data_IF_594466210491
#
_entry.id   IF_594466210491
#
_cell.length_a   1.000
_cell.length_b   1.000
_cell.length_c   1.000
_cell.angle_alpha   90.00
_cell.angle_beta   90.00
_cell.angle_gamma   90.00
#
_symmetry.space_group_name_H-M   'P 1'
#
loop_
_entity.id
_entity.type
_entity.pdbx_description
1 polymer ?
#
# COMPACT_ATOMS: atom_id res chain seq x y z
N UNK A 1 9.51 -18.06 31.77
CA UNK A 1 9.40 -16.57 30.94
C UNK A 1 8.01 -15.79 31.37
N UNK A 2 8.02 -14.54 31.47
CA UNK A 2 7.32 -13.58 31.56
C UNK A 2 7.67 -12.80 30.92
N UNK A 3 6.24 -12.18 30.01
CA UNK A 3 6.29 -11.14 29.01
C UNK A 3 5.12 -10.32 29.12
N UNK A 4 5.94 -8.98 29.04
CA UNK A 4 5.08 -7.22 29.88
C UNK A 4 5.33 -6.83 28.45
N UNK A 5 4.11 -6.71 27.87
CA UNK A 5 3.65 -5.52 26.48
C UNK A 5 3.43 -4.34 26.84
N UNK A 6 3.15 -3.13 25.91
CA UNK A 6 3.38 -2.04 25.66
C UNK A 6 3.56 -1.48 27.27
N UNK A 7 4.68 -1.58 28.06
CA UNK A 7 4.98 -0.84 29.17
C UNK A 7 4.89 0.80 28.84
N UNK A 8 5.45 1.44 27.55
CA UNK A 8 5.40 2.62 27.65
C UNK A 8 3.90 3.42 27.43
N UNK A 9 2.74 2.41 27.52
CA UNK A 9 1.33 3.36 27.12
C UNK A 9 0.85 2.86 28.65
N UNK A 10 1.53 2.37 29.63
CA UNK A 10 1.25 2.93 31.09
C UNK A 10 1.33 4.48 31.63
N UNK A 11 0.54 4.03 32.55
CA UNK A 11 0.83 5.49 33.37
C UNK A 11 2.24 5.77 34.11
N UNK A 12 3.20 6.83 33.82
CA UNK A 12 4.42 6.77 34.32
C UNK A 12 4.72 6.20 35.28
N UNK A 13 4.16 6.76 36.67
CA UNK A 13 4.26 5.97 37.85
C UNK A 13 4.29 4.67 37.96
N UNK A 14 2.61 3.72 37.14
CA UNK A 14 2.42 2.34 37.45
C UNK A 14 3.54 1.92 36.52
N UNK A 15 4.22 2.08 35.72
CA UNK A 15 5.60 1.96 34.58
C UNK A 15 6.98 1.68 35.60
N UNK A 16 6.53 2.66 36.23
CA UNK A 16 8.08 2.84 36.94
C UNK A 16 7.95 1.71 38.38
N UNK A 17 6.71 2.24 38.98
CA UNK A 17 6.30 0.57 40.18
C UNK A 17 7.01 -0.45 39.54
N UNK A 18 6.49 -0.62 38.48
CA UNK A 18 6.51 -2.44 37.73
C UNK A 18 7.75 -2.21 37.29
N UNK A 19 8.74 -1.44 36.81
CA UNK A 19 10.05 -2.04 36.99
C UNK A 19 10.83 -2.12 38.10
N UNK A 20 10.51 -1.39 39.21
CA UNK A 20 11.10 -1.57 40.74
C UNK A 20 10.64 -3.16 41.00
N UNK A 21 9.45 -3.32 40.60
CA UNK A 21 8.67 -4.82 41.09
C UNK A 21 9.90 -5.93 40.26
N UNK A 22 9.56 -5.86 38.98
CA UNK A 22 10.49 -6.53 38.29
C UNK A 22 11.77 -7.01 38.75
N UNK A 23 12.48 -5.76 38.89
CA UNK A 23 14.03 -5.61 39.43
C UNK A 23 14.01 -6.57 41.22
N UNK A 24 13.18 -6.66 41.71
CA UNK A 24 12.97 -7.64 43.03
C UNK A 24 13.14 -9.05 42.57
N UNK A 25 12.00 -9.22 41.79
CA UNK A 25 11.88 -11.04 41.16
C UNK A 25 12.64 -11.11 40.31
N UNK A 26 13.75 -10.22 40.11
CA UNK A 26 15.15 -11.03 39.22
C UNK A 26 16.28 -11.56 39.69
N UNK A 27 16.06 -11.61 41.15
CA UNK A 27 17.05 -11.91 41.88
C UNK A 27 16.76 -13.54 42.24
N UNK A 28 15.79 -14.50 41.75
CA UNK A 28 14.86 -15.71 41.46
C UNK A 28 15.51 -16.33 40.32
N UNK A 29 16.13 -17.27 40.47
CA UNK A 29 16.85 -18.26 39.51
C UNK A 29 15.87 -18.41 38.81
N UNK A 30 16.35 -18.85 37.44
CA UNK A 30 14.73 -19.37 36.50
C UNK A 30 14.06 -18.27 35.79
N UNK A 31 13.63 -17.27 36.33
CA UNK A 31 12.82 -16.01 35.53
C UNK A 31 13.68 -15.39 34.55
N UNK A 32 12.90 -15.37 33.70
CA UNK A 32 13.20 -14.08 32.80
C UNK A 32 11.94 -13.22 31.81
N UNK A 33 12.36 -12.39 32.03
CA UNK A 33 10.99 -10.65 32.10
C UNK A 33 11.45 -10.58 30.49
N UNK A 34 10.53 -10.63 29.50
CA UNK A 34 10.81 -10.13 28.36
C UNK A 34 9.62 -8.71 28.08
N UNK A 35 10.58 -7.55 28.23
CA UNK A 35 9.60 -6.27 28.11
C UNK A 35 9.30 -5.88 26.62
N UNK A 36 8.89 -5.69 26.26
CA UNK A 36 8.11 -4.94 24.92
C UNK A 36 7.57 -3.45 25.43
N UNK A 37 8.37 -2.57 24.38
CA UNK A 37 8.08 -1.01 24.83
C UNK A 37 8.54 0.24 23.49
N UNK A 38 8.32 0.93 23.39
CA UNK A 38 8.40 2.13 23.19
C UNK A 38 10.02 2.93 24.39
N UNK A 39 10.94 2.89 23.85
CA UNK A 39 12.28 2.94 25.15
C UNK A 39 12.36 4.40 25.08
N UNK A 40 11.47 5.44 24.21
CA UNK A 40 12.20 6.68 24.17
C UNK A 40 10.51 7.65 24.71
N UNK A 41 9.70 7.09 24.34
CA UNK A 41 8.35 7.51 24.85
C UNK A 41 8.48 6.96 26.59
N UNK A 42 8.68 6.10 26.76
CA UNK A 42 9.03 5.42 28.49
C UNK A 42 10.17 6.19 28.87
N UNK A 43 10.90 6.44 28.69
CA UNK A 43 12.08 7.73 28.87
C UNK A 43 11.54 9.13 29.18
N UNK A 44 10.94 9.70 28.37
CA UNK A 44 10.23 10.80 28.20
C UNK A 44 8.76 11.02 29.44
N UNK A 45 8.02 9.71 29.52
CA UNK A 45 7.00 9.63 30.94
C UNK A 45 8.08 9.77 32.07
N UNK A 46 9.21 9.02 32.15
CA UNK A 46 9.69 9.13 33.49
C UNK A 46 10.35 10.63 33.58
N UNK A 47 10.86 10.91 32.61
CA UNK A 47 11.29 12.26 32.81
C UNK A 47 10.07 13.30 33.61
N UNK A 48 9.17 13.13 32.82
CA UNK A 48 8.16 14.23 33.48
C UNK A 48 7.66 13.54 35.05
N UNK A 49 7.57 12.66 35.29
CA UNK A 49 7.57 11.85 36.76
C UNK A 49 8.86 12.69 37.54
N UNK A 50 9.82 12.78 36.87
CA UNK A 50 11.25 12.88 38.27
C UNK A 50 11.45 14.34 37.63
N UNK A 51 10.91 15.13 37.07
CA UNK A 51 11.31 16.14 36.51
C UNK A 51 12.33 16.48 34.94
N UNK A 52 12.53 17.61 34.46
CA UNK A 52 12.94 18.33 33.34
C UNK A 52 14.39 17.91 33.26
N UNK A 53 14.80 17.90 33.78
CA UNK A 53 16.42 17.69 34.01
C UNK A 53 16.92 16.53 34.56
N UNK A 54 15.74 15.48 34.53
CA UNK A 54 16.15 14.05 34.64
C UNK A 54 16.46 13.15 33.41
N UNK A 55 17.18 12.54 33.57
CA UNK A 55 17.71 11.19 32.54
C UNK A 55 16.77 10.18 32.38
N UNK A 56 15.86 10.07 32.48
CA UNK A 56 15.06 8.82 32.12
C UNK A 56 15.24 7.65 31.36
N UNK A 57 15.94 7.74 29.94
CA UNK A 57 16.86 6.74 29.10
C UNK A 57 17.82 6.54 29.76
N UNK A 58 19.08 7.05 30.94
CA UNK A 58 19.92 6.17 31.75
C UNK A 58 19.18 5.74 32.87
N UNK A 59 18.04 6.18 33.22
CA UNK A 59 17.37 5.43 34.34
C UNK A 59 16.79 4.10 33.77
N UNK A 60 16.30 3.86 32.71
CA UNK A 60 15.56 2.32 32.18
C UNK A 60 16.82 1.66 31.64
N UNK A 61 18.58 1.60 32.03
CA UNK A 61 19.38 0.78 32.09
C UNK A 61 19.26 0.01 33.26
N UNK A 62 18.84 0.85 33.96
CA UNK A 62 18.97 0.08 35.79
C UNK A 62 17.97 -1.63 36.02
N UNK A 63 16.94 -1.59 34.61
CA UNK A 63 16.08 -2.46 34.70
C UNK A 63 16.26 -3.28 33.58
N UNK A 64 17.16 -2.99 32.42
CA UNK A 64 17.23 -3.61 31.59
C UNK A 64 19.06 -4.48 30.76
N UNK A 65 18.99 -5.57 31.32
CA UNK A 65 20.45 -6.42 31.18
C UNK A 65 20.50 -6.46 29.73
N UNK A 66 20.04 -6.39 28.33
CA UNK A 66 20.00 -6.72 27.24
C UNK A 66 18.85 -5.81 26.54
N UNK A 67 19.30 -4.84 25.57
CA UNK A 67 18.16 -4.14 24.86
C UNK A 67 18.46 -5.12 23.44
N UNK A 68 17.33 -5.18 22.53
CA UNK A 68 16.69 -5.85 21.59
C UNK A 68 16.00 -4.82 20.31
N UNK A 69 16.63 -4.31 19.75
CA UNK A 69 16.18 -3.53 18.56
C UNK A 69 15.49 -4.53 17.37
N UNK A 70 13.54 -4.80 17.04
CA UNK A 70 13.67 -5.46 16.23
C UNK A 70 14.20 -4.57 15.02
N UNK A 71 14.60 -5.74 13.84
CA UNK A 71 14.58 -5.00 12.53
C UNK A 71 13.41 -5.33 11.69
N UNK A 72 13.14 -3.58 10.92
CA UNK A 72 12.18 -3.58 10.70
C UNK A 72 12.75 -4.05 8.91
N UNK A 73 11.72 -5.11 8.32
CA UNK A 73 11.94 -5.58 7.17
C UNK A 73 11.45 -4.08 6.06
N UNK A 74 11.97 -4.30 4.82
CA UNK A 74 11.66 -3.28 3.59
C UNK A 74 9.73 -3.63 3.78
N UNK A 75 9.22 -2.56 3.22
CA UNK A 75 7.84 -2.36 2.60
C UNK A 75 6.95 -3.11 1.70
N UNK A 76 8.26 -3.67 0.97
CA UNK A 76 8.26 -4.53 -0.16
C UNK A 76 8.06 -6.06 0.35
N UNK A 77 9.05 -7.05 1.30
CA UNK A 77 8.89 -7.66 1.63
C UNK A 77 8.16 -8.09 2.97
N UNK A 78 7.82 -6.86 3.75
CA UNK A 78 6.19 -7.05 4.56
C UNK A 78 5.42 -7.73 3.26
N UNK A 79 4.90 -6.51 2.44
CA UNK A 79 3.97 -6.92 1.82
C UNK A 79 3.93 -8.68 1.07
N UNK A 80 4.96 -8.50 0.31
CA UNK A 80 5.47 -10.10 -0.01
C UNK A 80 4.95 -11.05 1.18
N UNK A 81 5.09 -11.16 2.33
CA UNK A 81 5.01 -11.80 3.44
C UNK A 81 3.71 -12.30 3.81
N UNK A 82 2.85 -10.56 4.17
CA UNK A 82 1.58 -10.98 4.26
C UNK A 82 0.22 -11.89 3.20
N UNK A 83 1.12 -11.32 1.44
CA UNK A 83 0.74 -11.82 0.77
C UNK A 83 0.69 -13.46 0.01
N UNK A 84 1.65 -13.80 0.60
CA UNK A 84 2.03 -15.22 0.74
C UNK A 84 1.15 -15.87 1.82
N UNK A 85 0.35 -15.15 2.66
CA UNK A 85 -0.37 -15.30 3.98
C UNK A 85 -1.67 -17.04 3.32
N UNK A 86 -1.58 -18.22 3.74
CA UNK A 86 -2.50 -19.44 3.12
C UNK A 86 -3.55 -19.37 2.54
N UNK A 87 -4.69 -18.30 2.71
CA UNK A 87 -5.43 -18.24 2.65
C UNK A 87 -5.50 -17.39 1.21
N UNK A 88 -4.74 -16.43 1.27
CA UNK A 88 -4.68 -15.57 -0.27
C UNK A 88 -4.14 -16.42 -1.22
N UNK A 89 -2.80 -17.20 -0.58
CA UNK A 89 -2.19 -17.95 -1.34
C UNK A 89 -3.09 -19.26 -2.19
N UNK A 90 -4.07 -19.55 -1.52
CA UNK A 90 -5.14 -20.84 -1.94
C UNK A 90 -5.88 -20.09 -2.90
N UNK A 91 -6.08 -18.94 -2.65
CA UNK A 91 -7.28 -18.18 -3.45
C UNK A 91 -6.28 -18.07 -4.67
N UNK A 92 -5.12 -17.80 -4.96
CA UNK A 92 -4.52 -17.20 -6.51
C UNK A 92 -4.46 -18.65 -7.07
N UNK A 93 -3.85 -19.62 -6.16
CA UNK A 93 -3.48 -20.86 -6.66
C UNK A 93 -5.38 -21.66 -7.10
N UNK A 94 -6.42 -21.50 -7.13
CA UNK A 94 -7.73 -21.67 -7.88
C UNK A 94 -7.97 -20.79 -8.93
N UNK A 95 -7.03 -19.49 -9.36
CA UNK A 95 -7.53 -18.99 -10.17
C UNK A 95 -6.59 -19.52 -11.38
N UNK A 96 -7.11 -19.08 -12.92
CA UNK A 96 -6.29 -19.89 -14.02
C UNK A 96 -5.25 -18.59 -14.18
N UNK A 97 -4.93 -17.99 -14.00
CA UNK A 97 -4.41 -16.43 -14.34
C UNK A 97 -3.62 -15.73 -12.58
N UNK A 98 -3.86 -16.57 -11.76
CA UNK A 98 -3.71 -16.18 -10.45
C UNK A 98 -2.21 -15.78 -10.16
N UNK A 99 -1.30 -16.82 -10.62
CA UNK A 99 -0.24 -16.47 -10.14
C UNK A 99 0.67 -15.13 -10.86
N UNK A 100 0.27 -14.61 -11.75
CA UNK A 100 0.59 -13.52 -12.55
C UNK A 100 -0.35 -12.17 -11.66
N UNK A 101 -1.57 -12.33 -11.30
CA UNK A 101 -2.39 -11.88 -10.43
C UNK A 101 -1.85 -11.19 -9.14
N UNK A 102 -1.26 -12.29 -8.57
CA UNK A 102 -0.88 -11.95 -7.14
C UNK A 102 0.89 -11.70 -7.15
N UNK A 103 1.56 -11.92 -8.21
CA UNK A 103 2.85 -11.28 -8.28
C UNK A 103 2.61 -9.57 -8.85
N UNK A 104 1.64 -9.37 -9.73
CA UNK A 104 1.10 -7.56 -9.99
C UNK A 104 0.83 -7.26 -8.52
N UNK A 105 -0.17 -7.61 -8.45
CA UNK A 105 -0.66 -7.10 -6.85
C UNK A 105 0.68 -6.61 -5.52
N UNK A 106 1.46 -7.53 -5.74
CA UNK A 106 2.67 -6.96 -4.58
C UNK A 106 3.27 -6.15 -5.23
N UNK A 107 3.75 -5.85 -6.74
CA UNK A 107 4.03 -4.88 -7.56
C UNK A 107 3.90 -3.20 -7.45
N UNK A 108 2.22 -3.52 -7.42
CA UNK A 108 1.22 -2.56 -7.18
C UNK A 108 1.46 -1.59 -5.90
N UNK A 109 1.04 -2.56 -5.04
CA UNK A 109 1.05 -2.39 -3.41
C UNK A 109 2.52 -1.78 -3.31
N UNK A 110 3.43 -2.26 -4.08
CA UNK A 110 4.67 -1.73 -3.65
C UNK A 110 5.20 -0.44 -3.75
N UNK A 111 5.06 -0.22 -4.90
CA UNK A 111 5.10 1.16 -5.87
C UNK A 111 3.95 2.40 -4.88
N UNK A 112 2.34 1.78 -4.68
CA UNK A 112 1.83 2.51 -3.71
C UNK A 112 2.06 2.98 -2.27
N UNK A 113 2.66 1.96 -1.54
CA UNK A 113 3.24 1.65 -0.39
C UNK A 113 4.18 2.53 -0.25
N UNK A 114 5.33 2.66 -0.73
CA UNK A 114 6.37 3.53 -1.15
C UNK A 114 6.21 5.07 -1.45
N UNK A 115 5.52 5.06 -2.37
CA UNK A 115 5.04 6.75 -2.67
C UNK A 115 3.89 6.96 -1.72
N UNK A 116 3.34 6.29 -0.97
CA UNK A 116 2.52 7.48 0.37
C UNK A 116 3.20 6.54 1.88
N UNK A 117 4.79 6.34 1.67
CA UNK A 117 5.27 6.22 3.64
C UNK A 117 4.44 4.68 3.95
N UNK A 118 3.90 4.24 3.19
CA UNK A 118 2.81 3.45 4.56
C UNK A 118 4.02 2.76 5.20
N UNK A 119 3.30 2.42 6.72
CA UNK A 119 4.05 1.76 7.83
C UNK A 119 3.19 0.05 7.70
N UNK A 120 3.60 -0.63 8.55
CA UNK A 120 3.00 -1.88 8.25
C UNK A 120 1.99 -2.30 8.78
N UNK A 121 1.53 -1.12 9.43
CA UNK A 121 0.08 -0.84 10.37
C UNK A 121 -0.62 -0.94 8.87
N UNK A 122 -0.95 -0.18 8.14
CA UNK A 122 -1.23 0.27 6.77
C UNK A 122 -1.06 -0.44 5.83
N UNK A 123 -0.01 -1.61 5.50
CA UNK A 123 -0.36 -2.72 5.10
C UNK A 123 -1.27 -3.45 5.35
N UNK A 124 -1.23 -4.30 6.94
CA UNK A 124 -2.05 -4.55 7.51
C UNK A 124 -3.70 -4.50 7.44
N UNK A 125 -3.54 -3.16 7.57
CA UNK A 125 -5.43 -2.52 6.73
C UNK A 125 -5.47 -2.85 5.29
N UNK A 126 -4.46 -2.42 4.57
CA UNK A 126 -5.03 -2.85 3.44
C UNK A 126 -5.15 -4.21 2.68
N UNK A 127 -4.15 -5.12 3.47
CA UNK A 127 -4.92 -6.51 3.39
C UNK A 127 -5.64 -6.82 3.45
N UNK A 128 -6.22 -6.44 4.80
CA UNK A 128 -7.71 -7.00 5.84
C UNK A 128 -8.80 -6.34 4.58
N UNK A 129 -8.87 -5.41 4.19
CA UNK A 129 -9.74 -4.80 2.68
C UNK A 129 -9.64 -5.91 2.05
N UNK A 130 -8.46 -6.26 1.36
CA UNK A 130 -8.54 -6.96 -0.19
C UNK A 130 -8.64 -8.63 0.10
N UNK A 131 -8.21 -8.78 1.51
CA UNK A 131 -8.89 -10.59 1.85
C UNK A 131 -10.26 -10.46 1.16
N UNK A 132 -11.43 -9.62 2.06
CA UNK A 132 -12.47 -9.29 2.18
C UNK A 132 -12.93 -9.32 0.56
N UNK A 133 -12.34 -8.75 -0.37
CA UNK A 133 -12.46 -8.72 -1.89
C UNK A 133 -12.29 -9.87 -2.15
N UNK A 134 -10.93 -10.48 -2.32
CA UNK A 134 -11.11 -11.57 -2.86
C UNK A 134 -11.72 -12.78 -2.41
N UNK A 135 -12.41 -13.00 -1.45
CA UNK A 135 -13.35 -13.49 -0.97
C UNK A 135 -14.68 -13.50 -1.51
N UNK A 136 -14.89 -12.38 -2.19
CA UNK A 136 -16.16 -11.78 -2.47
C UNK A 136 -16.05 -11.77 -4.20
N UNK A 137 -14.71 -12.52 -4.92
CA UNK A 137 -14.49 -12.78 -5.88
C UNK A 137 -14.56 -14.31 -6.32
N UNK A 138 -15.51 -15.00 -7.51
CA UNK A 138 -15.16 -16.15 -7.85
C UNK A 138 -14.09 -16.60 -8.15
N UNK A 139 -13.14 -17.62 -7.96
CA UNK A 139 -12.22 -17.71 -8.90
C UNK A 139 -12.15 -18.09 -10.74
N UNK A 140 -13.15 -17.80 -11.07
CA UNK A 140 -13.42 -17.96 -12.51
C UNK A 140 -14.08 -16.39 -12.99
N UNK A 141 -13.92 -15.51 -11.98
CA UNK A 141 -14.29 -13.94 -12.46
C UNK A 141 -13.05 -13.16 -12.93
N UNK A 142 -12.86 -12.34 -13.40
CA UNK A 142 -11.73 -11.03 -13.33
C UNK A 142 -11.80 -10.36 -12.04
N UNK A 143 -10.28 -10.49 -11.67
CA UNK A 143 -9.80 -9.88 -10.74
C UNK A 143 -9.96 -8.23 -11.01
N UNK A 144 -9.50 -7.66 -11.99
CA UNK A 144 -9.17 -6.86 -12.43
C UNK A 144 -8.49 -5.51 -11.21
N UNK A 145 -7.46 -5.80 -10.93
CA UNK A 145 -6.30 -5.89 -9.82
C UNK A 145 -5.71 -4.58 -10.16
N UNK A 146 -4.97 -4.32 -11.75
CA UNK A 146 -4.84 -2.89 -12.14
C UNK A 146 -5.65 -1.66 -12.14
N UNK A 147 -6.65 -1.84 -11.78
CA UNK A 147 -7.43 -0.83 -11.44
C UNK A 147 -7.91 -0.84 -9.87
N UNK A 148 -8.48 -2.21 -9.05
CA UNK A 148 -8.72 -2.31 -8.00
C UNK A 148 -7.76 -1.55 -6.80
N UNK A 149 -6.35 -2.16 -6.76
CA UNK A 149 -6.12 -1.80 -5.89
C UNK A 149 -5.30 -0.42 -6.27
N UNK A 150 -4.88 0.47 -7.37
CA UNK A 150 -4.86 1.67 -7.13
C UNK A 150 -6.47 3.04 -6.48
N UNK A 151 -7.49 2.23 -6.72
CA UNK A 151 -8.77 2.69 -6.31
C UNK A 151 -9.01 2.67 -4.65
N UNK A 152 -8.55 1.36 -4.05
CA UNK A 152 -8.57 1.25 -3.24
C UNK A 152 -7.12 2.18 -2.27
N UNK A 153 -6.59 2.48 -2.67
CA UNK A 153 -5.52 3.45 -2.18
C UNK A 153 -6.09 4.62 -2.47
N UNK A 154 -6.53 4.97 -3.35
CA UNK A 154 -7.22 6.41 -3.56
C UNK A 154 -8.24 6.31 -2.51
N UNK A 155 -9.34 5.59 -2.65
CA UNK A 155 -9.90 6.35 -1.25
C UNK A 155 -9.82 6.39 -0.25
N UNK A 156 -8.70 5.36 0.22
CA UNK A 156 -8.16 6.16 1.60
C UNK A 156 -7.25 7.11 1.63
N UNK A 157 -6.35 7.65 0.76
CA UNK A 157 -5.45 9.07 0.47
C UNK A 157 -6.35 10.16 0.13
N UNK A 158 -7.21 10.35 -1.00
CA UNK A 158 -8.13 11.20 -1.64
C UNK A 158 -9.56 10.99 -1.78
N UNK A 159 -10.54 10.55 -0.67
CA UNK A 159 -11.63 10.27 -0.90
C UNK A 159 -12.41 10.94 -1.62
N UNK A 160 -12.01 12.19 -1.62
CA UNK A 160 -13.00 13.31 -2.86
C UNK A 160 -12.23 13.16 -4.02
N UNK A 161 -11.13 13.17 -4.62
CA UNK A 161 -10.75 12.20 -5.68
C UNK A 161 -11.48 11.09 -6.34
N UNK A 162 -11.64 9.51 -5.20
CA UNK A 162 -11.84 8.52 -5.63
C UNK A 162 -13.14 9.07 -5.96
N UNK A 163 -14.19 9.88 -5.20
CA UNK A 163 -15.81 9.92 -5.26
C UNK A 163 -15.68 10.74 -6.92
N UNK A 164 -14.45 11.72 -7.02
CA UNK A 164 -14.89 12.56 -8.27
C UNK A 164 -14.78 11.12 -9.33
N UNK A 165 -14.22 10.72 -8.76
CA UNK A 165 -13.62 9.28 -10.18
C UNK A 165 -14.71 8.19 -10.66
N UNK A 166 -15.22 7.91 -9.81
CA UNK A 166 -16.64 7.23 -9.95
C UNK A 166 -17.90 7.85 -10.44
N UNK A 167 -18.04 9.16 -10.39
CA UNK A 167 -18.51 10.15 -11.71
C UNK A 167 -18.42 10.23 -12.64
N UNK A 168 -16.98 11.12 -12.67
CA UNK A 168 -16.29 11.49 -14.17
C UNK A 168 -14.88 10.94 -14.21
N UNK A 169 -14.86 9.55 -14.89
CA UNK A 169 -13.75 9.19 -15.52
C UNK A 169 -12.53 10.19 -15.88
N UNK A 170 -12.96 10.90 -16.88
CA UNK A 170 -12.48 12.25 -17.15
C UNK A 170 -11.07 12.74 -16.69
N UNK A 171 -11.55 13.09 -15.04
CA UNK A 171 -10.29 13.09 -14.17
C UNK A 171 -9.57 11.95 -14.05
N UNK A 172 -9.06 11.03 -15.01
CA UNK A 172 -8.41 9.86 -14.74
C UNK A 172 -6.70 10.18 -14.44
N UNK A 173 -6.59 11.47 -15.40
CA UNK A 173 -5.11 12.06 -15.27
C UNK A 173 -4.85 12.99 -13.77
N UNK A 174 -5.44 13.04 -13.34
CA UNK A 174 -5.30 14.10 -12.17
C UNK A 174 -5.19 12.67 -11.27
N UNK A 175 -6.09 11.63 -10.87
CA UNK A 175 -5.98 10.25 -10.07
C UNK A 175 -4.24 9.67 -10.50
N UNK A 176 -4.00 10.07 -11.91
CA UNK A 176 -2.89 9.06 -11.89
C UNK A 176 -1.50 10.06 -11.41
N UNK A 177 -1.42 11.34 -11.57
CA UNK A 177 -0.76 11.92 -11.26
C UNK A 177 -0.93 12.14 -9.86
N UNK A 178 -1.54 11.93 -9.07
CA UNK A 178 -1.49 12.03 -7.70
C UNK A 178 -1.18 10.50 -6.85
N UNK A 179 -1.39 9.80 -8.10
CA UNK A 179 -1.17 7.88 -7.62
C UNK A 179 0.82 8.23 -7.78
N UNK A 180 0.70 8.82 -8.72
CA UNK A 180 2.14 8.77 -8.93
C UNK A 180 3.24 9.37 -8.41
N UNK A 181 2.75 10.85 -8.15
CA UNK A 181 3.36 11.87 -7.23
C UNK A 181 4.19 12.84 -8.30
N UNK A 182 4.17 12.44 -9.67
CA UNK A 182 4.59 13.47 -10.58
C UNK A 182 3.60 13.90 -11.95
N UNK A 183 3.94 14.44 -12.38
CA UNK A 183 3.08 15.21 -13.91
C UNK A 183 3.15 14.24 -14.75
N UNK A 184 2.22 14.06 -15.45
CA UNK A 184 2.85 13.22 -16.74
C UNK A 184 3.48 13.96 -17.39
N UNK A 185 4.23 13.28 -18.43
CA UNK A 185 5.53 14.35 -18.78
C UNK A 185 6.39 13.88 -18.25
N UNK A 186 6.78 14.03 -16.86
CA UNK A 186 7.90 13.60 -15.77
C UNK A 186 7.91 12.36 -15.07
N UNK A 187 8.93 11.96 -14.91
CA UNK A 187 9.97 10.73 -13.98
C UNK A 187 9.33 9.91 -14.50
N UNK A 188 9.72 8.41 -14.15
CA UNK A 188 10.01 6.80 -14.65
C UNK A 188 8.94 6.19 -14.23
N UNK A 189 8.32 5.14 -14.96
CA UNK A 189 7.91 4.02 -14.15
C UNK A 189 8.14 2.85 -14.73
N UNK A 190 7.56 1.51 -14.25
CA UNK A 190 7.81 0.25 -14.71
C UNK A 190 6.47 0.02 -15.39
N UNK A 191 6.73 -0.85 -16.45
CA UNK A 191 5.69 -1.45 -16.89
C UNK A 191 4.53 -2.01 -16.66
N UNK A 192 4.78 -2.59 -14.86
CA UNK A 192 3.46 -2.75 -14.77
C UNK A 192 2.67 -1.81 -13.96
N UNK A 193 3.07 -0.35 -13.64
CA UNK A 193 2.64 0.45 -13.41
C UNK A 193 2.01 1.26 -14.11
N UNK A 194 2.57 1.00 -15.61
CA UNK A 194 2.16 1.62 -16.52
C UNK A 194 0.58 1.30 -17.37
N UNK A 195 0.12 -0.38 -17.24
CA UNK A 195 -0.75 -1.29 -17.44
C UNK A 195 -1.55 -0.62 -15.66
N UNK A 196 -1.37 -0.41 -14.38
CA UNK A 196 -2.12 0.16 -14.17
C UNK A 196 -2.51 1.65 -14.84
N UNK A 197 -1.65 2.31 -14.99
CA UNK A 197 -2.08 3.76 -15.78
C UNK A 197 -3.00 3.69 -16.68
N UNK A 198 -3.00 2.88 -17.51
CA UNK A 198 -3.73 2.36 -18.91
C UNK A 198 -5.53 1.94 -18.38
N UNK A 199 -5.17 0.94 -17.63
CA UNK A 199 -6.70 0.98 -16.66
C UNK A 199 -7.06 1.20 -15.77
N UNK A 200 -6.72 2.97 -15.12
CA UNK A 200 -7.25 3.85 -14.97
C UNK A 200 -7.82 4.70 -15.72
N UNK A 201 -7.09 4.58 -16.69
CA UNK A 201 -7.87 5.56 -18.38
C UNK A 201 -9.11 5.06 -19.13
N UNK A 202 -9.29 3.68 -19.32
CA UNK A 202 -9.84 2.67 -19.84
C UNK A 202 -11.24 3.36 -19.51
N UNK A 203 -11.60 3.74 -18.18
CA UNK A 203 -13.67 4.00 -17.74
C UNK A 203 -13.75 5.24 -18.78
N UNK A 204 -12.91 5.56 -19.08
CA UNK A 204 -13.21 7.11 -19.87
C UNK A 204 -13.48 6.92 -21.23
N UNK A 205 -12.57 5.73 -21.96
CA UNK A 205 -12.83 5.20 -23.19
C UNK A 205 -14.58 4.94 -23.41
N UNK A 206 -14.96 4.33 -22.29
CA UNK A 206 -16.63 3.54 -22.29
C UNK A 206 -17.64 4.86 -22.92
N UNK A 207 -17.19 5.98 -22.48
CA UNK A 207 -17.82 7.62 -22.96
C UNK A 207 -18.43 7.14 -24.47
N UNK A 208 -19.38 8.23 -25.22
CA UNK A 208 -19.63 8.70 -26.49
C UNK A 208 -18.68 9.84 -26.64
N UNK A 209 -18.17 10.47 -25.29
CA UNK A 209 -17.20 11.76 -25.80
C UNK A 209 -15.55 11.27 -26.43
N UNK A 210 -15.93 11.88 -27.79
CA UNK A 210 -14.28 11.53 -28.99
C UNK A 210 -13.85 12.56 -27.67
N UNK A 211 -14.00 13.62 -28.00
CA UNK A 211 -13.25 15.07 -27.57
C UNK A 211 -12.48 14.94 -25.99
N UNK A 212 -13.69 14.17 -25.20
CA UNK A 212 -13.27 13.66 -23.95
C UNK A 212 -11.98 12.88 -23.99
N UNK A 213 -12.20 11.88 -24.29
CA UNK A 213 -11.32 10.82 -25.21
C UNK A 213 -9.66 11.19 -25.48
N UNK A 214 -10.21 12.10 -26.31
CA UNK A 214 -8.45 12.98 -26.89
C UNK A 214 -7.75 13.85 -26.13
N UNK A 215 -9.03 14.76 -25.20
CA UNK A 215 -8.00 15.12 -24.57
C UNK A 215 -7.43 14.90 -23.20
N UNK A 216 -7.57 13.62 -22.25
CA UNK A 216 -7.24 12.82 -21.56
C UNK A 216 -6.01 11.64 -21.82
N UNK A 217 -5.88 11.12 -23.40
CA UNK A 217 -4.83 10.71 -24.27
C UNK A 217 -3.65 11.53 -24.87
N UNK A 218 -4.18 12.76 -25.01
CA UNK A 218 -3.11 13.67 -25.31
C UNK A 218 -1.85 13.96 -25.10
N UNK A 219 -2.22 13.89 -23.37
CA UNK A 219 -0.46 14.28 -22.53
C UNK A 219 0.86 13.17 -23.19
N UNK A 220 -0.74 11.55 -22.77
CA UNK A 220 0.34 10.50 -23.10
C UNK A 220 0.90 10.12 -24.49
N UNK A 221 -0.01 10.71 -25.21
CA UNK A 221 0.93 10.67 -26.90
C UNK A 221 2.04 11.48 -26.92
N UNK A 222 1.65 12.85 -26.42
CA UNK A 222 2.98 13.84 -26.62
C UNK A 222 4.02 13.78 -25.95
N UNK A 223 4.18 12.58 -24.98
CA UNK A 223 5.20 12.23 -23.71
C UNK A 223 5.85 11.29 -24.96
N UNK A 224 5.26 10.42 -25.10
CA UNK A 224 5.70 8.86 -25.80
C UNK A 224 6.48 9.64 -27.49
N UNK A 225 5.82 10.45 -28.00
CA UNK A 225 6.54 11.12 -28.92
C UNK A 225 7.82 12.23 -28.52
N UNK A 226 7.78 13.02 -27.43
CA UNK A 226 8.81 13.54 -27.33
C UNK A 226 10.20 12.36 -26.70
N UNK A 227 9.79 11.60 -25.99
CA UNK A 227 11.07 9.97 -25.39
C UNK A 227 11.54 9.26 -26.96
N UNK A 228 10.41 9.06 -28.03
CA UNK A 228 10.91 8.58 -29.21
C UNK A 228 11.92 9.59 -29.76
N UNK A 229 11.82 11.07 -30.06
CA UNK A 229 12.61 12.14 -30.52
C UNK A 229 14.27 12.11 -29.49
N UNK A 230 13.79 11.87 -28.53
CA UNK A 230 15.16 12.28 -27.54
C UNK A 230 16.08 10.55 -27.97
N UNK A 231 15.69 9.81 -28.00
CA UNK A 231 16.07 8.37 -27.74
C UNK A 231 16.73 7.96 -28.98
N UNK A 232 16.57 8.64 -30.48
CA UNK A 232 16.94 8.65 -32.00
C UNK A 232 17.46 6.85 -31.61
N UNK A 233 17.24 6.13 -31.05
CA UNK A 233 17.29 4.72 -31.35
C UNK A 233 16.60 3.44 -32.35
N UNK A 234 17.01 2.70 -32.82
CA UNK A 234 16.81 1.74 -33.85
C UNK A 234 15.62 0.46 -32.67
N UNK A 235 15.70 0.30 -31.23
CA UNK A 235 14.92 -0.35 -30.81
C UNK A 235 14.11 0.56 -29.42
N UNK A 236 13.26 0.75 -29.09
CA UNK A 236 12.52 1.60 -28.16
C UNK A 236 12.97 1.14 -26.77
N UNK A 237 13.04 2.21 -25.94
CA UNK A 237 13.66 1.86 -24.31
C UNK A 237 12.69 0.85 -23.71
N UNK A 238 12.88 0.49 -22.46
CA UNK A 238 11.71 -0.05 -21.51
C UNK A 238 10.84 1.16 -21.40
N UNK A 239 11.32 2.09 -20.82
CA UNK A 239 10.66 3.28 -20.64
C UNK A 239 9.54 3.48 -21.40
N UNK A 240 10.04 4.06 -22.97
CA UNK A 240 9.42 4.17 -23.84
C UNK A 240 8.04 2.79 -24.82
N UNK A 241 8.42 2.34 -23.95
CA UNK A 241 7.76 0.49 -24.14
C UNK A 241 6.51 0.86 -22.92
N UNK A 242 7.11 1.41 -22.07
CA UNK A 242 5.88 1.67 -20.42
C UNK A 242 4.98 2.56 -21.14
N UNK A 243 5.23 3.75 -21.44
CA UNK A 243 4.36 4.73 -21.82
C UNK A 243 3.52 4.27 -22.73
N UNK A 244 4.24 3.50 -24.14
CA UNK A 244 3.06 2.92 -25.07
C UNK A 244 2.07 1.94 -24.12
N UNK A 245 2.44 1.10 -23.34
CA UNK A 245 1.49 0.23 -22.73
C UNK A 245 0.79 1.40 -22.05
N UNK A 246 0.89 1.94 -21.43
CA UNK A 246 -0.13 2.96 -20.77
C UNK A 246 -1.63 3.04 -21.91
N UNK A 247 -1.33 3.55 -22.83
CA UNK A 247 -2.01 3.74 -24.33
C UNK A 247 -3.08 2.61 -24.80
N UNK A 248 -2.10 1.51 -24.80
CA UNK A 248 -2.47 0.16 -25.26
C UNK A 248 -3.39 -0.15 -24.16
N UNK A 249 -3.28 -0.33 -22.93
CA UNK A 249 -4.10 -0.52 -21.88
C UNK A 249 -5.79 0.57 -21.29
N UNK A 250 -5.24 1.49 -21.92
CA UNK A 250 -6.31 2.15 -22.40
C UNK A 250 -7.39 1.70 -23.30
N UNK A 251 -6.90 1.93 -24.62
CA UNK A 251 -7.19 1.71 -25.79
C UNK A 251 -7.73 0.80 -26.65
N UNK A 252 -7.17 -0.41 -26.27
CA UNK A 252 -7.05 -2.01 -27.12
C UNK A 252 -8.55 -3.11 -25.80
N UNK A 253 -10.00 -2.94 -26.90
CA UNK A 253 -10.36 -3.55 -26.37
C UNK A 253 -10.11 -5.20 -26.56
N UNK A 254 -9.17 -5.59 -27.02
CA UNK A 254 -9.17 -6.96 -26.93
C UNK A 254 -8.11 -7.44 -25.74
N UNK A 255 -7.51 -6.54 -24.88
CA UNK A 255 -6.99 -6.51 -23.95
C UNK A 255 -7.90 -6.59 -22.11
N UNK A 256 -9.21 -6.17 -23.21
CA UNK A 256 -10.41 -6.26 -21.96
C UNK A 256 -11.59 -7.09 -21.68
N UNK A 257 -11.11 -8.30 -23.72
CA UNK A 257 -11.95 -9.23 -23.77
C UNK A 257 -13.22 -9.05 -23.88
N UNK A 258 -13.59 -7.30 -24.32
CA UNK A 258 -14.47 -6.67 -24.71
C UNK A 258 -15.30 -6.00 -23.44
N UNK A 259 -14.78 -6.70 -22.41
CA UNK A 259 -15.42 -6.23 -21.40
C UNK A 259 -15.55 -4.37 -20.99
N UNK A 260 -16.76 -3.93 -20.60
CA UNK A 260 -16.68 -2.81 -20.14
C UNK A 260 -17.72 -2.51 -18.98
N UNK A 261 -17.91 -1.32 -17.99
CA UNK A 261 -17.95 -1.16 -16.95
C UNK A 261 -17.30 -1.83 -15.69
N UNK A 262 -16.07 -2.30 -15.81
CA UNK A 262 -14.97 -2.62 -15.40
C UNK A 262 -14.78 -1.96 -13.70
N UNK A 263 -14.77 -0.26 -14.11
CA UNK A 263 -14.67 0.42 -13.18
C UNK A 263 -15.96 -0.04 -12.20
N UNK A 264 -16.80 0.03 -12.38
CA UNK A 264 -18.04 0.25 -12.11
C UNK A 264 -18.19 -1.05 -11.08
N UNK A 265 -17.93 -2.42 -11.67
CA UNK A 265 -17.50 -3.69 -10.80
C UNK A 265 -16.81 -3.26 -9.79
N UNK A 266 -15.51 -2.93 -9.81
CA UNK A 266 -14.65 -2.67 -8.82
C UNK A 266 -15.18 -2.05 -7.82
N UNK A 267 -15.68 -0.38 -8.04
CA UNK A 267 -16.22 0.34 -6.76
C UNK A 267 -17.53 -0.24 -6.08
N UNK A 268 -18.07 -0.88 -6.77
CA UNK A 268 -19.02 -1.74 -5.73
C UNK A 268 -18.24 -2.90 -5.11
N UNK A 269 -17.47 -3.41 -5.10
CA UNK A 269 -16.24 -4.44 -4.46
C UNK A 269 -15.38 -3.73 -3.36
N UNK A 270 -14.86 -2.28 -4.01
CA UNK A 270 -14.09 -1.85 -2.72
C UNK A 270 -15.50 -0.99 -2.00
N UNK A 271 -16.83 -0.48 -2.13
CA UNK A 271 -17.54 -0.25 -1.43
C UNK A 271 -18.20 -1.16 -0.23
N UNK A 272 -18.48 -2.37 -1.13
CA UNK A 272 -18.80 -3.57 -0.11
C UNK A 272 -17.81 -3.83 1.16
N UNK A 273 -16.63 -4.25 0.52
CA UNK A 273 -15.09 -4.11 1.70
C UNK A 273 -15.42 -2.74 2.72
N UNK A 274 -15.61 -1.53 2.23
CA UNK A 274 -15.55 -0.73 3.12
C UNK A 274 -16.36 -0.93 4.17
N UNK A 275 -18.33 -1.16 4.10
CA UNK A 275 -18.69 -1.39 4.95
C UNK A 275 -18.12 -2.12 6.09
N UNK A 276 -17.28 -2.81 6.34
CA UNK A 276 -16.26 -3.90 7.58
C UNK A 276 -15.48 -2.71 8.14
N UNK A 277 -15.36 -2.50 9.28
CA UNK A 277 -14.78 -1.44 10.11
C UNK A 277 -13.18 -1.90 10.76
N UNK A 278 -12.37 -2.10 10.29
CA UNK A 278 -11.37 -2.93 10.43
C UNK A 278 -10.68 -2.40 11.73
N UNK A 279 -10.63 -2.50 13.26
CA UNK A 279 -10.51 -1.90 14.10
C UNK A 279 -8.71 -2.17 14.36
#
# INVERSE_FOLDING_TARGET
MIFIDELDRCRPNYAIETLERVKHLFDLDRIIFIISMNRDQLGKSIQGVYGSSFNGAHYLKRFIDVDYHLRTPSIKEYISVRLHEPEIESYFKSRRDGQYDHEHIIELMAYLASRFEYTPRDVNQLVGRLKLIFRSIPANHYLDESIMIPLLVLRQEAPALYNRYSKDPFCANEVIEFLAGSRIGQGTFEHRIAVMFGYLLRPAMDSQSKEGVERILAPWKEWHGQVAEMEKTSYPSEFQRAIKAVLEFATDDREFRGRRGISTVVFNRIELAGEINFS
#
